data_IF_843488891666
#
_entry.id   IF_843488891666
#
_cell.length_a   1.000
_cell.length_b   1.000
_cell.length_c   1.000
_cell.angle_alpha   90.00
_cell.angle_beta   90.00
_cell.angle_gamma   90.00
#
_symmetry.space_group_name_H-M   'P 1'
#
loop_
_entity.id
_entity.type
_entity.pdbx_description
1 polymer ?
#
# COMPACT_ATOMS: atom_id res chain seq x y z
N UNK A 1 -2.37 -31.58 -21.90
CA UNK A 1 -2.97 -31.73 -20.59
C UNK A 1 -3.49 -30.69 -20.44
N UNK A 2 -4.34 -30.25 -20.67
CA UNK A 2 -4.71 -28.44 -19.61
C UNK A 2 -4.82 -28.51 -18.29
N UNK A 3 -3.94 -28.22 -17.36
CA UNK A 3 -4.34 -27.91 -16.41
C UNK A 3 -5.29 -27.22 -15.83
N UNK A 4 -6.93 -27.75 -15.33
CA UNK A 4 -7.84 -27.00 -14.74
C UNK A 4 -7.08 -25.61 -13.51
N UNK A 5 -7.82 -24.43 -13.52
CA UNK A 5 -7.27 -23.82 -13.04
C UNK A 5 -7.78 -24.30 -11.40
N UNK A 6 -6.84 -24.57 -9.98
CA UNK A 6 -6.86 -24.60 -9.20
C UNK A 6 -8.09 -23.74 -8.45
N UNK A 7 -9.41 -24.52 -8.05
CA UNK A 7 -10.34 -23.83 -7.29
C UNK A 7 -9.82 -23.19 -5.99
N UNK A 8 -9.58 -21.79 -6.27
CA UNK A 8 -9.80 -20.94 -5.32
C UNK A 8 -10.73 -21.19 -4.02
N UNK A 9 -10.95 -21.87 -3.65
CA UNK A 9 -11.80 -22.38 -2.07
C UNK A 9 -12.24 -20.62 -1.88
N UNK A 10 -12.45 -19.93 -1.91
CA UNK A 10 -13.68 -19.04 -0.91
C UNK A 10 -14.17 -18.80 0.38
N UNK A 11 -13.70 -18.61 0.98
CA UNK A 11 -14.57 -18.59 2.63
C UNK A 11 -14.96 -17.44 2.56
N UNK A 12 -16.43 -17.78 3.32
CA UNK A 12 -17.63 -16.69 3.58
C UNK A 12 -17.42 -16.47 4.89
N UNK A 13 -17.10 -15.11 5.39
CA UNK A 13 -17.15 -14.52 6.79
C UNK A 13 -18.19 -13.87 6.88
N UNK A 14 -18.79 -13.86 8.07
CA UNK A 14 -19.97 -13.01 8.80
C UNK A 14 -18.97 -12.50 9.81
N UNK A 15 -19.00 -11.27 10.01
CA UNK A 15 -18.52 -9.82 10.91
C UNK A 15 -19.57 -9.53 11.47
N UNK A 16 -19.96 -9.97 12.35
CA UNK A 16 -21.64 -9.80 13.06
C UNK A 16 -21.22 -8.60 14.05
N UNK A 17 -22.73 -7.95 14.70
CA UNK A 17 -23.19 -7.04 15.72
C UNK A 17 -21.84 -5.78 15.93
N UNK A 18 -21.13 -5.66 14.57
CA UNK A 18 -20.66 -4.34 14.90
C UNK A 18 -20.91 -3.16 14.74
N UNK A 19 -19.82 -2.12 15.09
CA UNK A 19 -21.04 -0.53 14.66
C UNK A 19 -19.75 -0.48 13.27
N UNK A 20 -20.12 0.05 12.16
CA UNK A 20 -19.58 -0.22 10.95
C UNK A 20 -19.29 1.00 10.50
N UNK A 21 -18.82 2.05 10.10
CA UNK A 21 -18.31 3.03 9.62
C UNK A 21 -19.51 3.50 7.81
N UNK A 22 -20.02 4.28 7.86
CA UNK A 22 -21.03 4.55 6.61
C UNK A 22 -20.56 6.15 6.29
N UNK A 23 -19.71 5.69 4.96
CA UNK A 23 -19.11 7.08 4.35
C UNK A 23 -20.06 7.82 4.02
N UNK A 24 -21.47 8.10 3.97
CA UNK A 24 -22.42 8.71 3.32
C UNK A 24 -22.89 9.39 4.57
N UNK A 25 -23.11 8.91 5.35
CA UNK A 25 -23.67 9.69 6.91
C UNK A 25 -22.36 10.09 7.76
N UNK A 26 -21.54 9.58 7.68
CA UNK A 26 -20.28 9.92 8.46
C UNK A 26 -20.64 9.32 9.78
N UNK A 27 -21.15 8.55 9.77
CA UNK A 27 -21.14 7.66 11.22
C UNK A 27 -21.08 6.44 11.23
N UNK A 28 -21.24 5.83 12.55
CA UNK A 28 -20.94 4.44 12.91
C UNK A 28 -22.49 4.05 13.01
N UNK A 29 -22.93 2.70 12.08
CA UNK A 29 -24.13 2.00 11.91
C UNK A 29 -23.85 0.70 12.93
N UNK A 30 -24.72 0.04 13.55
CA UNK A 30 -25.17 -0.86 13.85
C UNK A 30 -25.26 -2.03 12.92
N UNK A 31 -24.63 -2.57 12.51
CA UNK A 31 -24.49 -3.52 11.29
C UNK A 31 -23.42 -4.52 11.21
N UNK A 32 -24.25 -6.27 10.83
CA UNK A 32 -23.79 -7.23 9.98
C UNK A 32 -22.49 -7.38 8.57
N UNK A 33 -21.16 -7.36 8.41
CA UNK A 33 -20.98 -7.60 7.27
C UNK A 33 -20.59 -9.11 6.71
N UNK A 34 -21.18 -9.45 5.75
CA UNK A 34 -20.92 -10.73 4.85
C UNK A 34 -19.63 -10.61 3.91
N UNK A 35 -19.35 -10.89 3.90
CA UNK A 35 -17.89 -10.95 3.24
C UNK A 35 -17.86 -12.38 1.98
N UNK A 36 -17.47 -12.47 0.64
CA UNK A 36 -16.89 -13.67 -0.02
C UNK A 36 -15.36 -14.05 -0.58
N UNK A 37 -14.65 -14.16 0.28
CA UNK A 37 -13.35 -14.16 0.17
C UNK A 37 -12.58 -12.73 0.51
N UNK A 38 -12.19 -12.08 -0.97
CA UNK A 38 -12.13 -10.71 -0.66
C UNK A 38 -12.98 -9.76 -1.10
N UNK A 39 -14.49 -9.42 -1.57
CA UNK A 39 -15.50 -9.37 -1.99
C UNK A 39 -16.58 -9.03 -0.59
N UNK A 40 -17.07 -8.16 -0.16
CA UNK A 40 -17.93 -7.38 0.52
C UNK A 40 -19.34 -7.75 -0.07
N UNK A 41 -20.42 -9.38 0.25
CA UNK A 41 -21.56 -9.11 -0.48
C UNK A 41 -23.12 -8.94 -0.04
N UNK A 42 -22.76 -8.71 1.03
CA UNK A 42 -23.86 -7.62 2.16
C UNK A 42 -23.36 -7.16 3.38
N UNK A 43 -24.36 -6.19 3.87
CA UNK A 43 -24.06 -5.07 4.70
C UNK A 43 -25.79 -5.29 4.96
N UNK A 44 -25.26 -4.98 6.71
CA UNK A 44 -26.65 -5.46 6.96
C UNK A 44 -27.54 -5.52 8.33
N UNK A 45 -28.24 -5.23 8.93
CA UNK A 45 -28.76 -6.02 10.43
C UNK A 45 -28.93 -7.26 10.12
N UNK A 46 -28.42 -8.06 10.99
CA UNK A 46 -29.71 -9.73 11.34
C UNK A 46 -29.02 -10.64 9.93
N UNK A 47 -27.88 -10.30 9.53
CA UNK A 47 -27.55 -11.61 8.55
C UNK A 47 -26.99 -12.84 9.89
N UNK A 48 -27.83 -13.63 8.45
CA UNK A 48 -27.91 -15.20 9.03
C UNK A 48 -26.62 -15.85 9.27
N UNK A 49 -26.53 -16.69 10.36
CA UNK A 49 -24.73 -17.07 10.46
C UNK A 49 -24.84 -17.86 9.75
N UNK A 50 -25.97 -19.09 9.03
CA UNK A 50 -25.82 -19.62 8.29
C UNK A 50 -25.48 -19.59 6.71
N UNK A 51 -25.01 -18.28 6.09
CA UNK A 51 -24.87 -17.97 5.28
C UNK A 51 -23.23 -17.50 5.33
N UNK A 52 -22.58 -17.93 6.21
CA UNK A 52 -20.98 -17.80 6.40
C UNK A 52 -20.38 -19.28 6.68
N UNK A 53 -19.14 -18.83 6.15
CA UNK A 53 -18.29 -20.62 6.98
C UNK A 53 -17.97 -20.34 8.02
N UNK A 54 -17.36 -19.22 8.67
CA UNK A 54 -16.80 -18.41 9.39
C UNK A 54 -17.61 -16.84 10.23
N UNK A 55 -17.81 -17.14 11.39
CA UNK A 55 -18.44 -15.99 12.21
C UNK A 55 -17.46 -15.29 13.08
N UNK A 56 -17.13 -13.90 12.51
CA UNK A 56 -16.47 -13.26 13.87
C UNK A 56 -17.41 -12.51 15.06
N UNK A 57 -17.10 -12.60 16.07
CA UNK A 57 -18.05 -11.61 16.93
C UNK A 57 -17.35 -10.04 17.25
N UNK A 58 -17.84 -8.88 16.23
CA UNK A 58 -17.37 -7.80 16.60
C UNK A 58 -18.51 -6.72 17.44
N UNK A 59 -19.43 -7.55 18.34
CA UNK A 59 -19.94 -6.92 19.53
C UNK A 59 -18.97 -5.46 20.28
N UNK A 60 -19.62 -4.58 19.98
CA UNK A 60 -18.53 -3.16 20.85
C UNK A 60 -17.22 -2.93 20.19
N UNK A 61 -17.47 -3.29 19.01
CA UNK A 61 -15.79 -3.40 18.07
C UNK A 61 -16.18 -1.58 16.75
N UNK A 62 -15.60 -0.87 16.29
CA UNK A 62 -16.33 -0.11 15.19
C UNK A 62 -15.25 -1.27 14.13
N UNK A 63 -16.12 -1.72 12.77
CA UNK A 63 -15.48 -1.61 11.45
C UNK A 63 -15.30 -0.42 10.92
N UNK A 64 -13.91 -0.19 10.02
CA UNK A 64 -13.71 0.87 9.45
C UNK A 64 -13.15 -0.01 8.37
N UNK A 65 -12.74 0.69 6.99
CA UNK A 65 -12.30 0.27 6.14
C UNK A 65 -10.73 0.37 6.15
N UNK A 66 -9.61 -0.35 6.24
CA UNK A 66 -8.25 -0.46 6.28
C UNK A 66 -7.91 0.85 5.46
N UNK A 67 -6.74 1.02 6.62
CA UNK A 67 -5.89 2.44 6.24
C UNK A 67 -4.96 2.48 4.85
N UNK A 68 -5.30 3.44 4.60
CA UNK A 68 -3.68 3.93 3.49
C UNK A 68 -3.17 4.83 3.77
N UNK A 69 -1.52 4.11 4.01
CA UNK A 69 -0.54 4.72 3.43
C UNK A 69 0.15 5.28 2.98
N UNK A 70 0.21 6.59 2.45
CA UNK A 70 0.93 7.03 0.83
C UNK A 70 2.03 7.80 1.06
N UNK A 71 2.79 7.90 2.46
CA UNK A 71 3.75 8.48 1.94
C UNK A 71 4.38 7.55 3.22
N UNK A 72 5.17 6.83 3.41
CA UNK A 72 6.26 5.88 4.07
C UNK A 72 7.41 5.31 3.96
N UNK A 73 8.94 5.12 4.45
CA UNK A 73 9.63 5.02 4.34
C UNK A 73 9.90 3.65 4.73
N UNK A 74 9.24 3.11 5.58
CA UNK A 74 9.55 1.63 5.85
C UNK A 74 9.00 1.39 7.16
N UNK A 75 9.21 0.28 7.81
CA UNK A 75 8.52 -0.29 9.05
C UNK A 75 9.02 -1.63 9.41
N UNK A 76 8.79 -1.94 10.75
CA UNK A 76 9.59 -3.04 11.41
C UNK A 76 11.29 -3.31 11.51
N UNK A 77 11.81 -1.83 11.13
CA UNK A 77 13.56 -1.95 11.34
C UNK A 77 13.75 -2.16 9.96
N UNK A 78 13.01 -2.21 8.47
CA UNK A 78 13.62 -2.08 7.76
C UNK A 78 12.58 -0.77 6.72
N UNK A 79 13.67 -0.40 5.61
CA UNK A 79 13.51 0.65 5.01
C UNK A 79 13.50 0.22 3.27
N UNK A 80 12.41 1.17 2.66
CA UNK A 80 12.23 0.83 1.01
C UNK A 80 13.45 1.07 0.21
N UNK A 81 14.35 1.48 0.51
CA UNK A 81 15.57 2.46 0.14
C UNK A 81 16.51 1.26 0.07
N UNK A 82 16.72 0.01 1.25
CA UNK A 82 17.46 -0.80 1.26
C UNK A 82 16.89 -2.18 1.56
N UNK A 83 16.18 -2.79 0.63
CA UNK A 83 15.10 -3.93 0.64
C UNK A 83 15.27 -4.57 -0.02
N UNK A 84 15.20 -6.02 0.96
CA UNK A 84 15.37 -7.15 0.67
C UNK A 84 14.17 -8.11 0.34
N UNK A 85 13.77 -8.66 -0.18
CA UNK A 85 12.05 -9.89 -0.61
C UNK A 85 12.07 -10.36 0.89
N UNK A 86 12.52 -10.74 1.65
CA UNK A 86 12.53 -10.62 2.81
C UNK A 86 11.55 -9.55 4.02
N UNK A 87 12.92 -8.24 3.98
CA UNK A 87 12.12 -7.12 4.23
C UNK A 87 10.67 -6.56 3.60
N UNK A 88 10.33 -6.39 2.58
CA UNK A 88 9.15 -6.03 1.85
C UNK A 88 8.41 -7.04 2.34
N UNK A 89 8.81 -8.60 3.18
CA UNK A 89 7.65 -9.21 3.51
C UNK A 89 7.13 -8.75 4.92
N UNK A 90 8.58 -8.36 5.62
CA UNK A 90 8.26 -8.41 7.39
C UNK A 90 7.25 -6.64 7.07
N UNK A 91 7.91 -5.68 6.13
CA UNK A 91 6.71 -4.77 6.48
C UNK A 91 5.26 -4.67 5.84
N UNK A 92 4.96 -5.66 4.50
CA UNK A 92 3.58 -5.79 4.77
C UNK A 92 2.94 -6.29 5.66
N UNK A 93 3.16 -7.40 6.31
CA UNK A 93 2.81 -8.34 7.72
C UNK A 93 2.85 -6.89 8.94
N UNK A 94 4.05 -5.99 9.23
CA UNK A 94 3.58 -4.66 10.03
C UNK A 94 2.60 -3.76 9.72
N UNK A 95 2.61 -3.46 8.56
CA UNK A 95 1.95 -2.30 8.33
C UNK A 95 -0.33 -2.95 8.38
N UNK A 96 0.24 -4.68 7.85
CA UNK A 96 -1.46 -5.06 8.01
C UNK A 96 -2.12 -5.62 9.66
N UNK A 97 -0.72 -5.96 10.18
CA UNK A 97 -1.08 -6.23 11.68
C UNK A 97 -1.47 -4.68 12.49
N UNK A 98 -1.04 -3.72 11.64
CA UNK A 98 -1.29 -2.39 12.36
C UNK A 98 -2.64 -1.98 12.15
N UNK A 99 -3.36 -2.45 10.80
CA UNK A 99 -4.62 -2.16 10.19
C UNK A 99 -4.58 -1.17 8.97
N UNK A 100 -2.81 -0.89 8.61
CA UNK A 100 -2.99 -0.25 7.05
C UNK A 100 -2.71 -1.41 5.93
N UNK A 101 -4.21 -1.64 5.42
CA UNK A 101 -4.18 -2.24 4.54
C UNK A 101 -3.37 -1.79 3.07
N UNK A 102 -2.77 -0.75 2.78
CA UNK A 102 -2.56 -0.51 1.36
C UNK A 102 -0.87 0.96 1.59
N UNK A 103 -0.30 0.30 0.89
CA UNK A 103 0.64 1.64 1.11
C UNK A 103 1.29 1.69 -0.05
N UNK A 104 1.59 3.14 -0.07
CA UNK A 104 2.76 3.71 -1.09
C UNK A 104 4.09 3.38 -0.66
N UNK A 105 5.01 2.69 -1.08
CA UNK A 105 6.58 2.68 -0.92
C UNK A 105 7.14 4.08 -1.27
N UNK A 106 7.65 4.71 -0.33
CA UNK A 106 8.64 5.85 -0.41
C UNK A 106 10.03 5.68 -0.65
N UNK A 107 10.60 5.47 -1.48
CA UNK A 107 12.06 5.58 -1.99
C UNK A 107 12.34 7.42 -1.74
N UNK A 108 13.21 7.58 -0.39
CA UNK A 108 14.15 8.87 -0.25
C UNK A 108 15.40 8.48 -1.48
N UNK A 109 15.80 10.09 -1.18
CA UNK A 109 17.26 10.58 -2.47
C UNK A 109 18.20 9.76 -1.76
N UNK A 110 18.73 9.06 -3.03
CA UNK A 110 19.51 7.71 -3.10
C UNK A 110 20.07 7.59 -3.98
N UNK A 111 21.43 6.81 -4.44
CA UNK A 111 22.46 6.39 -5.28
C UNK A 111 21.26 6.28 -6.42
N UNK A 112 21.47 6.28 -7.64
CA UNK A 112 20.57 6.01 -8.68
C UNK A 112 20.43 4.04 -9.11
N UNK A 113 21.76 3.72 -8.76
CA UNK A 113 21.42 1.93 -8.61
C UNK A 113 21.09 1.77 -7.58
N UNK A 114 20.90 1.91 -6.03
CA UNK A 114 19.99 1.72 -5.26
C UNK A 114 18.58 1.79 -5.65
N UNK A 115 18.07 3.35 -5.99
CA UNK A 115 16.61 3.20 -6.76
C UNK A 115 16.05 2.47 -7.64
N UNK A 116 16.95 2.61 -8.43
CA UNK A 116 16.49 0.70 -9.67
C UNK A 116 16.46 -0.26 -8.76
N UNK A 117 17.28 -0.90 -8.24
CA UNK A 117 16.94 -1.80 -7.04
C UNK A 117 16.19 -1.99 -6.26
N UNK A 118 15.73 -1.14 -5.40
CA UNK A 118 14.46 -1.22 -4.89
C UNK A 118 13.34 -1.44 -5.43
N UNK A 119 13.48 -0.61 -6.41
CA UNK A 119 12.22 -0.37 -7.43
C UNK A 119 11.98 -2.29 -8.09
N UNK A 120 12.77 -2.86 -8.18
CA UNK A 120 12.74 -3.89 -8.77
C UNK A 120 12.32 -4.49 -7.49
N UNK A 121 12.87 -4.69 -6.61
CA UNK A 121 12.56 -5.67 -5.42
C UNK A 121 11.14 -5.28 -5.15
N UNK A 122 10.50 -4.21 -4.60
CA UNK A 122 9.27 -3.54 -4.79
C UNK A 122 8.54 -4.43 -6.12
N UNK A 123 8.59 -4.17 -7.04
CA UNK A 123 7.43 -4.68 -8.11
C UNK A 123 7.54 -5.80 -7.85
N UNK A 124 8.45 -6.79 -7.56
CA UNK A 124 8.33 -8.53 -7.47
C UNK A 124 7.36 -8.15 -7.01
N UNK A 125 6.65 -7.55 -5.50
CA UNK A 125 6.14 -7.65 -4.59
C UNK A 125 4.70 -7.48 -4.81
N UNK A 126 4.51 -6.83 -5.74
CA UNK A 126 3.33 -6.14 -6.06
C UNK A 126 2.03 -6.55 -6.45
N UNK A 127 2.08 -7.98 -7.06
CA UNK A 127 0.93 -8.84 -6.60
C UNK A 127 0.68 -9.71 -5.79
N UNK A 128 1.66 -9.39 -4.67
CA UNK A 128 1.73 -10.64 -3.47
C UNK A 128 0.46 -10.96 -2.57
N UNK A 129 -0.25 -11.33 -2.42
CA UNK A 129 -1.47 -11.60 -1.86
C UNK A 129 -1.26 -12.30 -0.87
N UNK A 130 -2.68 -12.39 0.39
CA UNK A 130 -2.58 -13.36 1.46
C UNK A 130 -2.24 -12.56 2.76
N UNK A 131 -3.01 -11.47 3.24
CA UNK A 131 -3.25 -11.04 4.81
C UNK A 131 -2.06 -10.43 5.04
N UNK A 132 -1.61 -9.32 4.17
CA UNK A 132 -0.50 -8.22 4.74
C UNK A 132 -1.14 -7.16 3.24
N UNK A 133 -0.56 -6.27 4.15
CA UNK A 133 -0.62 -4.99 3.44
C UNK A 133 0.01 -4.97 1.21
N UNK A 134 -1.20 -4.48 0.41
CA UNK A 134 -0.65 -4.40 -0.83
C UNK A 134 -0.09 -3.12 -0.87
N UNK A 135 1.10 -3.02 -1.54
CA UNK A 135 2.04 -2.03 -2.38
C UNK A 135 1.19 -1.24 -3.42
N UNK A 136 0.72 -0.60 -3.17
CA UNK A 136 -0.27 0.33 -4.34
C UNK A 136 0.63 1.16 -5.47
N UNK A 137 1.42 1.37 -5.06
CA UNK A 137 2.37 2.31 -5.93
C UNK A 137 3.85 2.56 -5.15
N UNK A 138 5.04 3.54 -5.80
CA UNK A 138 6.08 3.92 -5.35
C UNK A 138 5.99 5.44 -5.31
N UNK A 139 6.28 6.25 -4.21
CA UNK A 139 6.67 7.32 -4.14
C UNK A 139 8.01 7.88 -4.47
N UNK A 140 8.61 8.23 -5.10
CA UNK A 140 9.28 9.02 -5.26
C UNK A 140 9.90 10.35 -4.59
N UNK A 141 10.46 10.60 -3.41
CA UNK A 141 10.75 11.16 -3.04
C UNK A 141 12.09 11.76 -2.47
N UNK A 142 12.43 12.97 -3.78
CA UNK A 142 13.52 13.30 -3.52
C UNK A 142 14.53 13.26 -5.08
N UNK A 143 15.74 13.14 -4.89
CA UNK A 143 16.32 13.92 -6.01
C UNK A 143 16.74 15.26 -6.56
N UNK A 144 15.26 15.47 -6.84
CA UNK A 144 14.90 16.73 -7.13
C UNK A 144 13.99 17.89 -6.49
N UNK A 145 14.86 17.72 -5.34
CA UNK A 145 14.08 18.73 -4.00
C UNK A 145 14.99 20.05 -4.08
N UNK A 146 14.47 21.19 -4.00
CA UNK A 146 15.22 22.28 -3.95
C UNK A 146 15.88 21.84 -2.85
N UNK A 147 17.73 22.72 -3.03
CA UNK A 147 18.66 21.98 -1.80
C UNK A 147 18.53 23.00 -0.67
N UNK A 148 18.19 24.08 -0.87
CA UNK A 148 17.61 24.98 0.49
C UNK A 148 16.50 24.49 1.54
N UNK A 149 15.70 23.43 0.64
CA UNK A 149 14.65 23.16 1.76
C UNK A 149 14.40 21.79 1.63
N UNK A 150 15.46 21.34 1.27
CA UNK A 150 15.54 19.54 1.48
C UNK A 150 15.45 18.76 2.51
N UNK A 151 14.85 19.32 3.43
CA UNK A 151 15.10 18.76 4.91
C UNK A 151 16.39 17.50 5.30
N UNK A 152 15.58 16.28 5.62
CA UNK A 152 16.69 15.49 5.98
C UNK A 152 17.41 14.56 4.63
N UNK A 153 17.34 15.21 3.53
CA UNK A 153 17.96 14.54 2.19
C UNK A 153 19.30 14.97 2.27
N UNK A 154 20.26 14.07 1.98
CA UNK A 154 21.66 14.25 2.10
C UNK A 154 22.00 15.77 0.38
N UNK A 155 22.70 16.55 0.86
CA UNK A 155 22.57 17.24 -0.39
C UNK A 155 23.09 16.95 -1.78
N UNK A 156 24.23 16.16 -1.50
CA UNK A 156 25.05 14.97 -2.77
C UNK A 156 24.28 14.04 -3.16
N UNK A 157 22.92 14.06 -2.47
CA UNK A 157 22.00 12.76 -3.49
C UNK A 157 21.21 13.43 -4.15
N UNK A 158 21.12 14.94 -4.00
CA UNK A 158 20.42 15.73 -5.31
C UNK A 158 20.57 16.04 -6.25
N UNK A 159 19.77 15.80 -7.14
CA UNK A 159 20.03 16.41 -8.93
C UNK A 159 19.26 17.44 -8.88
N UNK A 160 19.24 18.19 -10.41
CA UNK A 160 18.69 18.71 -10.80
C UNK A 160 17.05 18.14 -11.98
N UNK A 161 16.05 18.23 -11.83
CA UNK A 161 15.19 17.65 -12.39
C UNK A 161 15.24 17.30 -14.00
N UNK A 162 15.91 16.56 -14.53
CA UNK A 162 16.19 15.85 -15.73
C UNK A 162 15.22 15.39 -16.16
N UNK A 163 14.28 15.47 -17.44
CA UNK A 163 13.35 14.54 -17.67
C UNK A 163 13.73 13.45 -18.16
N UNK A 164 15.15 13.10 -18.69
CA UNK A 164 15.69 11.89 -19.29
C UNK A 164 15.78 10.67 -17.93
N UNK A 165 16.24 11.16 -16.65
CA UNK A 165 16.48 10.92 -15.96
C UNK A 165 15.48 10.37 -15.05
N UNK A 166 14.83 10.87 -14.73
CA UNK A 166 12.66 11.19 -14.28
C UNK A 166 12.51 10.13 -14.86
N UNK A 167 12.40 9.97 -16.15
CA UNK A 167 11.83 9.14 -17.58
C UNK A 167 12.05 8.09 -17.05
N UNK A 168 13.43 7.54 -17.44
CA UNK A 168 13.81 6.05 -16.89
C UNK A 168 13.75 5.24 -15.06
N UNK A 169 13.54 6.48 -14.45
CA UNK A 169 13.30 5.77 -13.29
C UNK A 169 12.02 5.48 -12.79
N UNK A 170 11.31 6.19 -14.02
CA UNK A 170 9.54 5.65 -13.53
C UNK A 170 9.42 4.77 -14.07
N UNK A 171 9.57 4.54 -15.48
CA UNK A 171 9.98 3.22 -16.35
C UNK A 171 10.41 2.15 -15.38
N UNK A 172 11.46 2.05 -14.52
CA UNK A 172 11.90 1.08 -13.48
C UNK A 172 11.25 0.59 -12.61
N UNK A 173 10.01 1.56 -11.99
CA UNK A 173 8.99 1.41 -11.33
C UNK A 173 7.93 1.15 -11.89
N UNK A 174 7.19 1.10 -13.34
CA UNK A 174 6.32 0.31 -13.86
C UNK A 174 6.45 -0.94 -13.65
N UNK A 175 5.40 -1.71 -13.12
CA UNK A 175 4.02 -0.62 -13.46
C UNK A 175 3.06 -0.80 -12.64
N UNK A 176 3.39 -0.37 -11.49
CA UNK A 176 3.20 0.34 -10.14
C UNK A 176 2.87 1.57 -10.38
N UNK A 177 1.84 2.52 -10.05
CA UNK A 177 1.24 4.23 -10.19
C UNK A 177 2.55 4.18 -9.31
N UNK A 178 3.12 5.56 -10.13
CA UNK A 178 4.01 6.28 -9.79
C UNK A 178 3.87 8.23 -9.37
N UNK A 179 4.33 8.04 -7.79
CA UNK A 179 4.32 9.93 -7.71
C UNK A 179 5.92 9.97 -7.37
N UNK A 180 6.34 11.46 -8.31
CA UNK A 180 7.06 11.81 -7.63
C UNK A 180 7.25 13.69 -7.40
N UNK A 181 7.90 13.55 -6.05
CA UNK A 181 8.13 14.99 -5.75
C UNK A 181 9.04 15.68 -6.22
N UNK A 182 9.07 16.94 -6.95
CA UNK A 182 10.17 17.49 -7.31
C UNK A 182 9.97 19.03 -6.86
N UNK A 183 11.12 19.83 -6.89
CA UNK A 183 10.93 21.17 -6.65
C UNK A 183 10.50 21.96 -7.99
N UNK A 184 9.47 22.11 -8.42
CA UNK A 184 8.95 22.73 -9.56
C UNK A 184 9.81 24.41 -9.72
N UNK A 185 9.59 24.76 -8.44
CA UNK A 185 10.02 26.13 -8.44
C UNK A 185 11.39 26.56 -9.25
N UNK A 186 12.45 25.20 -9.36
CA UNK A 186 13.84 25.44 -9.49
C UNK A 186 13.47 25.03 -11.57
N UNK A 187 12.46 24.67 -11.73
CA UNK A 187 13.03 24.68 -13.20
C UNK A 187 12.67 26.26 -13.54
N UNK A 188 13.61 25.96 -14.73
CA UNK A 188 13.56 27.79 -15.80
C UNK A 188 12.97 27.33 -16.21
N UNK A 189 12.18 28.43 -16.10
CA UNK A 189 10.70 28.75 -17.24
C UNK A 189 11.63 29.10 -18.81
N UNK A 190 11.57 27.60 -19.22
CA UNK A 190 12.01 27.53 -21.13
C UNK A 190 11.21 28.41 -21.68
#
# INVERSE_FOLDING_TARGET
>A
MYNSPSEVIRIKRLFKDGYVYETESAAFIKSDILTDGSAIIEVGMNICPRAADETVDCTDKYIIPGLVDVHTHGRAGYDFNKITDEAVEAMRRSYAKAGTTTVMATLASAPLDELYASSEAINRHRDAKGGRATIAGILLEGRYLNPLCRGAHAAELLAPLSADEAGNLIDAMMPLPVHVSAALELLQSC
#
